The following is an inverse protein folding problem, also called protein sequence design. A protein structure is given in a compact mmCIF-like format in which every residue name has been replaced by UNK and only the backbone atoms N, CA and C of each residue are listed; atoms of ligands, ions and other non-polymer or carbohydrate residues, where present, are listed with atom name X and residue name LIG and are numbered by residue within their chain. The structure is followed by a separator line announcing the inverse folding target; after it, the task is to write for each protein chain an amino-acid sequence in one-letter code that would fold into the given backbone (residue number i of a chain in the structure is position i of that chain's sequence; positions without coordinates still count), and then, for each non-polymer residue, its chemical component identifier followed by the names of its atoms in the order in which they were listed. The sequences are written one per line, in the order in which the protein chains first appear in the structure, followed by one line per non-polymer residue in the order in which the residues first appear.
data_IF_979557766918
#
_entry.id   IF_979557766918
#
_cell.length_a   1.000
_cell.length_b   1.000
_cell.length_c   1.000
_cell.angle_alpha   90.00
_cell.angle_beta   90.00
_cell.angle_gamma   90.00
#
_symmetry.space_group_name_H-M   'P 1'
#
loop_
_entity.id
_entity.type
_entity.pdbx_description
1 polymer ?
#
# COMPACT_ATOMS: atom_id res chain seq x y z
N UNK A 1 -27.59 -18.19 -5.39
CA UNK A 1 -26.66 -18.48 -4.84
C UNK A 1 -25.63 -19.34 -4.67
N UNK A 2 -25.39 -19.85 -6.25
CA UNK A 2 -24.00 -20.79 -6.00
C UNK A 2 -22.90 -19.33 -6.51
N UNK A 3 -22.72 -18.77 -6.96
CA UNK A 3 -22.18 -17.49 -7.76
C UNK A 3 -21.51 -17.31 -6.22
N UNK A 4 -22.07 -16.58 -5.37
CA UNK A 4 -21.29 -16.04 -3.84
C UNK A 4 -20.82 -16.93 -3.42
N UNK A 5 -20.96 -18.23 -3.34
CA UNK A 5 -20.14 -18.93 -2.40
C UNK A 5 -18.31 -19.70 -3.33
N UNK A 6 -18.57 -18.85 -4.65
CA UNK A 6 -17.11 -19.08 -5.15
C UNK A 6 -15.93 -18.07 -5.21
N UNK A 7 -16.80 -16.84 -5.13
CA UNK A 7 -16.34 -15.57 -4.85
C UNK A 7 -15.71 -15.59 -3.59
N UNK A 8 -16.50 -16.09 -2.44
CA UNK A 8 -15.84 -15.97 -0.89
C UNK A 8 -14.75 -16.97 -0.97
N UNK A 9 -15.03 -18.19 -1.75
CA UNK A 9 -13.69 -19.37 -1.80
C UNK A 9 -12.38 -18.61 -2.16
N UNK A 10 -12.26 -17.86 -3.28
CA UNK A 10 -11.16 -17.36 -3.45
C UNK A 10 -10.37 -16.82 -3.51
N UNK A 11 -11.32 -15.50 -2.90
CA UNK A 11 -11.39 -14.67 -1.81
C UNK A 11 -10.51 -14.95 -0.27
N UNK A 12 -10.70 -16.25 -0.24
CA UNK A 12 -10.13 -16.73 1.26
C UNK A 12 -8.97 -17.60 1.10
N UNK A 13 -9.27 -17.87 -0.36
CA UNK A 13 -7.63 -18.45 -0.87
C UNK A 13 -6.39 -17.51 -0.72
N UNK A 14 -7.36 -16.68 -1.98
CA UNK A 14 -5.86 -15.44 -1.74
C UNK A 14 -5.44 -14.91 -0.60
N UNK A 15 -6.19 -14.66 0.51
CA UNK A 15 -6.10 -14.29 2.00
C UNK A 15 -5.46 -15.04 2.90
N UNK A 16 -5.59 -16.79 2.43
CA UNK A 16 -4.26 -17.08 3.04
C UNK A 16 -3.22 -17.68 2.75
N UNK A 17 -3.42 -17.47 1.31
CA UNK A 17 -2.07 -17.26 0.55
C UNK A 17 -1.07 -16.28 1.55
N UNK A 18 -1.68 -14.58 1.30
CA UNK A 18 -0.87 -13.60 1.51
C UNK A 18 -0.56 -13.60 3.45
N UNK A 19 -1.53 -14.26 4.17
CA UNK A 19 -1.13 -14.48 5.48
C UNK A 19 0.25 -15.75 5.51
N UNK A 20 -0.02 -16.86 4.87
CA UNK A 20 1.13 -17.74 4.32
C UNK A 20 2.10 -17.14 4.26
N UNK A 21 2.35 -16.03 3.26
CA UNK A 21 3.68 -15.86 2.76
C UNK A 21 3.80 -14.62 4.12
N UNK A 22 3.52 -14.14 4.65
CA UNK A 22 3.92 -13.08 5.51
C UNK A 22 4.06 -13.77 6.83
N UNK A 23 3.13 -14.86 6.88
CA UNK A 23 4.17 -15.83 7.95
C UNK A 23 5.64 -16.67 7.88
N UNK A 24 5.46 -17.28 6.89
CA UNK A 24 7.42 -17.16 6.27
C UNK A 24 8.14 -16.61 6.30
N UNK A 25 8.04 -15.18 5.69
CA UNK A 25 8.87 -14.00 5.53
C UNK A 25 9.11 -13.75 7.42
N UNK A 26 7.66 -13.65 8.48
CA UNK A 26 8.31 -13.52 9.67
C UNK A 26 8.96 -14.31 10.41
N UNK A 27 8.54 -15.61 9.84
CA UNK A 27 9.59 -16.40 10.74
C UNK A 27 11.06 -16.65 10.17
N UNK A 28 11.63 -16.19 8.63
CA UNK A 28 12.77 -15.93 8.76
C UNK A 28 13.44 -14.95 9.21
N UNK A 29 12.92 -13.29 9.44
CA UNK A 29 13.48 -12.64 10.22
C UNK A 29 13.33 -12.78 11.77
N UNK A 30 12.56 -13.59 12.02
CA UNK A 30 12.46 -13.51 13.94
C UNK A 30 11.31 -12.70 14.36
N UNK A 31 10.43 -12.59 13.26
CA UNK A 31 9.05 -11.89 13.32
C UNK A 31 7.97 -12.58 13.72
N UNK A 32 7.57 -12.03 14.74
CA UNK A 32 5.65 -12.50 15.09
C UNK A 32 4.76 -11.85 13.34
N UNK A 33 3.74 -12.42 13.63
CA UNK A 33 2.57 -12.45 12.63
C UNK A 33 2.25 -10.94 12.35
N UNK A 34 2.13 -9.85 13.61
CA UNK A 34 1.27 -9.18 13.37
C UNK A 34 2.72 -8.15 13.43
N UNK A 35 4.15 -7.97 14.21
CA UNK A 35 4.98 -7.13 13.14
C UNK A 35 5.11 -7.31 11.82
N UNK A 36 5.35 -8.56 11.21
CA UNK A 36 6.05 -8.51 9.89
C UNK A 36 4.99 -8.31 8.95
N UNK A 37 3.54 -8.18 8.83
CA UNK A 37 2.72 -7.50 9.01
C UNK A 37 2.51 -6.14 8.75
N UNK A 38 2.62 -5.28 9.61
CA UNK A 38 3.16 -4.20 9.76
C UNK A 38 4.17 -3.37 9.15
N UNK A 39 5.60 -4.65 9.01
CA UNK A 39 6.75 -3.85 8.68
C UNK A 39 6.59 -4.46 7.10
N UNK A 40 6.00 -5.53 6.51
CA UNK A 40 5.25 -5.54 5.10
C UNK A 40 4.90 -4.39 4.85
N UNK A 41 3.30 -4.52 4.99
CA UNK A 41 2.29 -3.84 4.37
C UNK A 41 2.63 -2.67 4.61
N UNK A 42 2.88 -2.03 5.83
CA UNK A 42 3.03 -0.36 5.91
C UNK A 42 4.17 0.08 5.50
N UNK A 43 5.85 -0.25 5.84
CA UNK A 43 6.64 0.16 5.75
C UNK A 43 7.05 -0.25 4.48
N UNK A 44 7.19 -1.59 4.05
CA UNK A 44 8.08 -2.06 2.85
C UNK A 44 7.00 -1.66 1.58
N UNK A 45 5.75 -1.69 1.64
CA UNK A 45 4.78 -1.73 0.12
C UNK A 45 4.52 -0.41 0.31
N UNK A 46 4.35 0.54 1.21
CA UNK A 46 4.07 1.91 1.71
C UNK A 46 6.14 2.74 0.97
N UNK A 47 6.70 2.05 1.47
CA UNK A 47 8.35 2.43 0.71
C UNK A 47 8.37 2.49 -0.61
N UNK A 48 8.15 1.39 -1.17
CA UNK A 48 8.34 0.75 -2.64
C UNK A 48 7.50 2.16 -3.05
N UNK A 49 6.40 1.95 -2.85
CA UNK A 49 5.32 3.09 -3.34
C UNK A 49 5.48 4.42 -3.37
N UNK A 50 6.00 4.58 -2.27
CA UNK A 50 6.51 6.48 -2.23
C UNK A 50 7.95 6.45 -2.97
N UNK A 51 8.74 5.58 -3.00
CA UNK A 51 10.20 5.39 -4.38
C UNK A 51 9.62 5.62 -5.19
N UNK A 52 9.23 4.74 -5.87
CA UNK A 52 8.25 4.30 -7.26
C UNK A 52 8.14 5.99 -7.79
N UNK A 53 7.75 7.04 -6.23
CA UNK A 53 6.65 8.02 -7.16
C UNK A 53 7.70 8.90 -7.05
N UNK A 54 9.03 9.23 -7.06
CA UNK A 54 10.06 10.09 -7.17
C UNK A 54 10.30 10.53 -8.03
N UNK A 55 10.36 9.44 -9.16
CA UNK A 55 10.76 9.60 -10.51
C UNK A 55 9.94 10.29 -11.05
N UNK A 56 8.72 10.31 -11.37
CA UNK A 56 7.53 10.85 -11.94
C UNK A 56 7.41 12.39 -11.50
N UNK A 57 7.51 12.12 -10.09
CA UNK A 57 7.42 13.94 -9.40
C UNK A 57 8.63 14.68 -9.48
N UNK A 58 9.73 14.13 -9.39
CA UNK A 58 11.19 15.09 -10.04
C UNK A 58 10.94 15.24 -11.41
N UNK A 59 10.94 14.20 -12.28
CA UNK A 59 10.64 14.73 -13.52
C UNK A 59 9.46 15.85 -14.15
N UNK A 60 8.40 16.20 -13.36
CA UNK A 60 7.54 16.53 -13.90
C UNK A 60 8.08 18.00 -13.28
N UNK A 61 8.58 18.12 -12.00
CA UNK A 61 8.71 19.79 -11.23
C UNK A 61 10.03 20.45 -12.02
N UNK A 62 10.55 19.45 -12.66
CA UNK A 62 12.04 19.64 -13.54
C UNK A 62 11.70 20.15 -15.36
N UNK A 63 10.56 19.66 -15.28
CA UNK A 63 10.36 19.91 -16.90
C UNK A 63 9.33 20.77 -17.03
N UNK A 64 8.44 21.41 -16.01
CA UNK A 64 7.74 22.30 -16.52
C UNK A 64 6.99 21.97 -17.07
N UNK A 65 6.70 20.86 -17.56
CA UNK A 65 5.44 20.55 -18.47
C UNK A 65 4.62 19.89 -17.24
N UNK A 66 3.23 20.39 -17.56
CA UNK A 66 1.46 19.84 -16.95
C UNK A 66 1.53 18.12 -17.49
N UNK A 67 2.16 17.22 -16.89
CA UNK A 67 2.04 16.13 -16.98
C UNK A 67 0.42 15.78 -16.72
N UNK A 68 -0.71 16.44 -16.81
CA UNK A 68 -2.27 16.49 -16.45
C UNK A 68 -2.52 15.59 -14.98
N UNK A 69 -3.46 15.68 -14.72
CA UNK A 69 -4.02 14.85 -13.62
C UNK A 69 -2.99 13.77 -13.04
N UNK A 70 -2.65 13.02 -13.24
CA UNK A 70 -1.70 12.09 -13.21
C UNK A 70 -0.36 12.49 -12.26
N UNK A 71 0.10 13.36 -12.81
CA UNK A 71 1.17 13.86 -11.89
C UNK A 71 0.67 14.22 -10.38
N UNK A 72 -0.43 15.22 -10.45
CA UNK A 72 -0.73 15.61 -9.43
C UNK A 72 -0.96 14.23 -8.31
N UNK A 73 -1.59 13.38 -8.87
CA UNK A 73 -2.41 12.17 -8.15
C UNK A 73 -0.94 11.32 -7.29
N UNK A 74 0.27 11.48 -7.75
CA UNK A 74 1.45 10.39 -7.31
C UNK A 74 1.91 11.62 -6.79
N UNK A 75 2.04 13.19 -6.76
CA UNK A 75 2.47 13.60 -5.21
C UNK A 75 1.36 13.79 -4.30
N UNK A 76 0.10 13.51 -4.73
CA UNK A 76 -1.03 13.32 -3.48
C UNK A 76 -0.65 12.06 -2.69
N UNK A 77 -0.64 10.99 -2.94
CA UNK A 77 0.18 9.66 -2.67
C UNK A 77 1.19 9.70 -1.91
N UNK A 78 2.27 10.79 -2.29
CA UNK A 78 3.47 10.98 -1.69
C UNK A 78 3.38 11.66 -0.04
N UNK A 79 2.30 13.02 -0.23
CA UNK A 79 1.83 13.47 0.82
C UNK A 79 0.84 12.67 2.03
N UNK A 80 0.04 12.28 1.26
CA UNK A 80 -0.93 10.64 1.59
C UNK A 80 -0.02 9.98 2.94
N UNK A 81 0.97 9.27 2.23
CA UNK A 81 1.91 8.47 2.87
C UNK A 81 3.00 9.03 3.72
N UNK A 82 3.36 9.95 3.68
CA UNK A 82 3.98 11.03 4.39
C UNK A 82 3.28 11.17 5.65
N UNK A 83 2.17 11.17 5.54
CA UNK A 83 1.34 12.36 6.41
C UNK A 83 0.35 11.21 7.04
N UNK A 84 0.48 10.00 6.87
CA UNK A 84 0.15 8.95 7.56
C UNK A 84 1.49 8.01 8.15
N UNK A 85 2.86 8.09 7.99
CA UNK A 85 4.05 7.58 8.81
C UNK A 85 3.73 8.54 9.43
N UNK A 86 3.99 9.84 9.69
CA UNK A 86 4.26 10.86 10.93
C UNK A 86 3.27 10.30 11.55
N UNK A 87 1.49 10.47 11.35
CA UNK A 87 0.44 10.17 12.36
C UNK A 87 0.63 8.90 13.41
N UNK A 88 1.42 7.75 12.13
CA UNK A 88 1.38 6.49 13.09
C UNK A 88 2.56 6.60 13.66
N UNK A 89 3.85 7.67 13.15
CA UNK A 89 4.89 7.48 14.67
C UNK A 89 4.37 8.69 16.10
N UNK A 90 4.00 9.26 15.05
CA UNK A 90 3.54 10.13 16.55
C UNK A 90 2.53 8.94 17.66
N UNK A 91 1.65 8.72 16.91
CA UNK A 91 1.11 7.24 17.74
C UNK A 91 1.45 5.91 18.96
N UNK A 92 2.85 5.77 17.85
CA UNK A 92 3.54 4.44 18.20
C UNK A 92 4.66 5.52 19.23
N UNK A 93 4.99 6.80 19.37
CA UNK A 93 5.92 7.35 20.41
C UNK A 93 5.06 7.37 21.84
N UNK A 94 3.91 7.93 21.81
CA UNK A 94 2.73 8.01 22.77
C UNK A 94 2.55 6.12 23.61
N UNK A 95 2.82 5.07 22.77
CA UNK A 95 2.41 3.74 23.41
C UNK A 95 4.06 3.25 22.92
N UNK A 96 4.91 3.57 23.85
CA UNK A 96 6.21 3.30 23.68
C UNK A 96 6.98 1.37 24.09
N UNK A 97 5.54 0.58 24.65
CA UNK A 97 6.07 -0.40 25.05
C UNK A 97 5.28 -0.88 24.47
N UNK A 98 4.54 -0.75 23.20
CA UNK A 98 4.16 -1.97 22.15
C UNK A 98 3.77 -1.23 20.96
N UNK A 99 4.92 -0.86 20.48
CA UNK A 99 4.37 -0.45 19.14
C UNK A 99 3.84 -0.55 17.59
N UNK A 100 4.34 -2.21 17.44
CA UNK A 100 3.98 -3.03 16.44
C UNK A 100 2.32 -3.77 17.06
N UNK A 101 2.47 -3.97 18.35
CA UNK A 101 0.62 -4.61 18.33
C UNK A 101 0.07 -3.26 18.14
N UNK A 102 0.34 -2.00 18.84
CA UNK A 102 -0.44 -0.83 18.72
C UNK A 102 -1.17 -0.31 16.95
N UNK A 103 0.05 -0.32 15.97
CA UNK A 103 -0.18 -0.06 14.74
C UNK A 103 -1.05 -1.18 14.35
N UNK A 104 -0.85 -2.45 14.43
CA UNK A 104 -1.39 -3.70 14.33
C UNK A 104 -3.10 -3.52 14.23
N UNK A 105 -3.12 -3.68 15.48
CA UNK A 105 -4.64 -3.13 15.56
C UNK A 105 -5.28 -2.28 15.62
N UNK A 106 -4.67 -1.04 15.13
CA UNK A 106 -5.09 0.52 14.45
C UNK A 106 -5.46 -0.04 12.98
N UNK A 107 -4.41 -0.52 12.20
CA UNK A 107 -4.70 -0.81 10.69
C UNK A 107 -5.93 -1.80 11.12
N UNK A 108 -6.29 -2.81 11.48
CA UNK A 108 -6.98 -3.25 12.16
C UNK A 108 -8.53 -3.06 11.77
N UNK A 109 -8.73 -2.23 12.71
CA UNK A 109 -9.74 -1.50 13.58
C UNK A 109 -10.02 -0.45 12.13
N UNK A 110 -9.08 -0.09 11.65
CA UNK A 110 -9.46 0.92 10.38
C UNK A 110 -10.10 -0.07 9.48
N UNK A 111 -9.99 -1.16 8.74
CA UNK A 111 -10.20 -1.89 7.95
C UNK A 111 -11.52 -2.54 8.36
N UNK A 112 -11.81 -2.78 9.45
CA UNK A 112 -13.33 -3.29 10.13
C UNK A 112 -14.08 -2.62 9.88
N UNK A 113 -13.66 -0.96 10.05
CA UNK A 113 -14.24 0.23 10.17
C UNK A 113 -15.28 0.16 8.53
N UNK A 114 -13.85 0.27 7.52
CA UNK A 114 -14.35 0.29 6.12
C UNK A 114 -15.21 -0.99 5.24
N UNK A 115 -14.48 -1.48 6.15
CA UNK A 115 -15.58 -3.30 5.74
C UNK A 115 -17.10 -3.40 6.28
N UNK A 116 -17.57 -2.85 7.31
CA UNK A 116 -18.67 -2.03 7.73
C UNK A 116 -19.58 -0.96 7.21
N UNK A 117 -18.84 -0.10 6.43
CA UNK A 117 -18.82 1.05 5.74
C UNK A 117 -19.66 0.58 4.24
N UNK A 118 -18.83 -0.27 3.78
CA UNK A 118 -18.54 -0.79 2.39
C UNK A 118 -19.93 -1.84 2.47
N UNK A 119 -20.75 -2.79 3.67
CA UNK A 119 -20.95 -3.86 3.21
C UNK A 119 -20.16 -5.00 2.80
N UNK A 120 -19.31 -5.18 3.34
CA UNK A 120 -18.38 -5.94 2.69
C UNK A 120 -17.24 -6.83 3.74
N UNK A 121 -16.94 -8.21 3.72
CA UNK A 121 -15.54 -8.83 4.53
C UNK A 121 -14.53 -8.37 4.66
N UNK A 122 -14.03 -8.30 5.97
CA UNK A 122 -12.95 -7.50 6.30
C UNK A 122 -11.70 -8.50 5.24
N UNK A 123 -11.78 -9.41 4.86
CA UNK A 123 -10.68 -10.21 3.88
C UNK A 123 -10.80 -9.96 2.97
N UNK A 124 -11.81 -9.13 1.91
CA UNK A 124 -12.03 -8.19 0.84
C UNK A 124 -11.19 -6.97 1.00
N UNK A 125 -11.69 -6.50 1.84
CA UNK A 125 -11.00 -4.99 1.96
C UNK A 125 -9.59 -5.48 2.23
N UNK A 126 -8.99 -6.16 2.89
CA UNK A 126 -7.43 -6.19 3.06
C UNK A 126 -6.81 -6.11 1.42
N UNK A 127 -7.52 -7.39 0.89
CA UNK A 127 -6.80 -7.78 -0.61
C UNK A 127 -6.88 -6.50 -1.36
N UNK A 128 -8.25 -5.65 -1.20
CA UNK A 128 -8.50 -4.79 -1.79
C UNK A 128 -7.40 -3.56 -1.94
N UNK A 129 -7.19 -3.26 -0.81
CA UNK A 129 -6.31 -2.30 -0.32
C UNK A 129 -4.99 -2.79 -0.62
N UNK A 130 -4.07 -3.80 -0.22
CA UNK A 130 -3.01 -4.28 0.10
C UNK A 130 -2.59 -4.92 -1.05
N UNK A 131 -3.30 -5.40 -1.96
CA UNK A 131 -2.69 -6.03 -2.83
C UNK A 131 -3.02 -5.43 -4.53
N UNK A 132 -4.28 -5.29 -5.10
CA UNK A 132 -5.18 -4.79 -5.80
C UNK A 132 -4.51 -3.13 -5.99
N UNK A 133 -5.29 -2.14 -5.39
CA UNK A 133 -5.05 -0.69 -5.22
C UNK A 133 -3.36 -0.59 -5.18
N UNK A 134 -2.34 -1.34 -4.34
CA UNK A 134 -1.16 -1.28 -4.65
C UNK A 134 -0.89 -1.95 -5.97
N UNK A 135 -1.04 -2.46 -6.67
CA UNK A 135 -0.28 -3.31 -7.40
C UNK A 135 -0.44 -2.37 -8.90
N UNK A 136 -2.21 -1.29 -8.85
CA UNK A 136 -2.29 -0.37 -9.84
C UNK A 136 -1.90 0.88 -9.56
N UNK A 137 -1.56 1.13 -8.34
CA UNK A 137 -0.98 2.78 -8.17
C UNK A 137 1.01 2.26 -8.12
N UNK A 138 1.56 1.22 -8.24
CA UNK A 138 3.03 0.54 -8.35
C UNK A 138 3.09 0.77 -10.01
N UNK A 139 2.20 0.01 -10.75
CA UNK A 139 2.22 -0.21 -12.37
C UNK A 139 2.09 1.10 -12.76
N UNK A 140 0.94 2.17 -12.03
CA UNK A 140 1.14 3.79 -12.80
C UNK A 140 2.28 4.38 -12.87
N UNK A 141 2.72 4.29 -11.49
CA UNK A 141 4.41 4.80 -11.19
C UNK A 141 5.12 4.57 -12.31
N UNK A 142 5.41 3.06 -12.08
CA UNK A 142 6.45 2.73 -13.64
C UNK A 142 6.18 3.18 -15.01
N UNK A 143 4.57 3.10 -15.35
CA UNK A 143 4.52 3.47 -16.58
C UNK A 143 4.69 5.05 -17.08
N UNK A 144 4.18 5.88 -15.78
CA UNK A 144 4.18 7.26 -15.59
C UNK A 144 6.49 7.55 -16.34
N UNK A 145 6.78 6.65 -15.25
CA UNK A 145 8.15 7.07 -15.64
C UNK A 145 8.91 6.35 -16.59
N UNK A 146 8.25 5.65 -17.24
CA UNK A 146 8.56 4.92 -18.43
C UNK A 146 8.20 6.01 -19.53
N UNK A 147 6.98 6.51 -19.63
CA UNK A 147 7.10 7.34 -20.40
C UNK A 147 7.64 8.77 -20.65
N UNK A 148 7.69 9.23 -19.29
CA UNK A 148 8.42 10.56 -19.18
C UNK A 148 10.10 10.50 -19.87
N UNK A 149 10.78 9.28 -20.00
CA UNK A 149 11.93 8.85 -20.07
C UNK A 149 12.08 8.62 -21.29
N UNK A 150 10.61 8.02 -22.14
CA UNK A 150 10.85 8.00 -23.19
C UNK A 150 11.10 8.99 -24.13
N UNK A 151 10.24 10.12 -24.22
CA UNK A 151 9.86 11.41 -24.29
C UNK A 151 10.97 12.22 -24.53
N UNK A 152 11.72 11.96 -23.17
CA UNK A 152 12.94 12.78 -23.41
C UNK A 152 13.80 12.18 -24.58
N UNK A 153 13.95 10.66 -24.31
CA UNK A 153 15.07 10.24 -25.84
C UNK A 153 14.83 10.86 -27.11
N UNK A 154 13.41 10.88 -27.81
CA UNK A 154 12.52 12.16 -28.86
C UNK A 154 13.33 12.89 -28.92
N UNK A 155 13.70 13.79 -27.88
CA UNK A 155 14.28 14.91 -28.21
C UNK A 155 15.72 15.29 -28.14
N UNK A 156 16.33 14.50 -27.82
CA UNK A 156 17.82 14.46 -27.88
C UNK A 156 18.30 14.11 -29.19
#
# INVERSE_FOLDING_TARGET
MKKYNVVRMIVMGIFGLCVTFLLMLGKCCGLNYKQISVAFNLWLQGGVLASSAICPSVCWISSGRFYGFMSFYVLLILILYAVLNVFLYIKMIRHYHLPFEYAFNLCVNDLESIAKKWNCSYHWVNIVLFVVVYLIMLTNNVLLSYLIISQKIEFL
#
